data_IF_886786261555
#
_entry.id   IF_886786261555
#
_cell.length_a   1.000
_cell.length_b   1.000
_cell.length_c   1.000
_cell.angle_alpha   90.00
_cell.angle_beta   90.00
_cell.angle_gamma   90.00
#
_symmetry.space_group_name_H-M   'P 1'
#
loop_
_entity.id
_entity.type
_entity.pdbx_description
1 polymer ?
#
# COMPACT_ATOMS: atom_id res chain seq x y z
N UNK A 1 -19.32 4.18 42.07
CA UNK A 1 -20.21 3.74 40.71
C UNK A 1 -19.52 4.03 39.70
N UNK A 2 -19.11 2.60 38.62
CA UNK A 2 -17.57 2.98 37.92
C UNK A 2 -18.56 3.19 36.51
N UNK A 3 -17.81 3.95 36.11
CA UNK A 3 -17.32 4.24 34.31
C UNK A 3 -17.11 2.83 33.78
N UNK A 4 -16.87 2.35 34.15
CA UNK A 4 -17.46 0.82 33.37
C UNK A 4 -18.56 0.19 33.07
N UNK A 5 -19.18 0.90 33.25
CA UNK A 5 -20.70 0.19 33.85
C UNK A 5 -20.83 1.01 32.64
N UNK A 6 -20.98 2.50 32.25
CA UNK A 6 -21.65 3.45 30.86
C UNK A 6 -20.70 2.72 29.48
N UNK A 7 -19.45 2.45 29.99
CA UNK A 7 -18.86 1.49 28.93
C UNK A 7 -19.57 0.53 28.32
N UNK A 8 -20.01 -0.52 28.99
CA UNK A 8 -21.23 -1.53 28.81
C UNK A 8 -22.54 -1.16 27.97
N UNK A 9 -22.92 -0.24 28.48
CA UNK A 9 -24.54 0.30 27.62
C UNK A 9 -23.91 0.91 26.62
N UNK A 10 -23.07 1.18 26.50
CA UNK A 10 -22.88 1.78 24.57
C UNK A 10 -21.98 0.35 23.86
N UNK A 11 -21.79 -0.60 24.49
CA UNK A 11 -21.76 -2.29 23.72
C UNK A 11 -23.33 -2.53 23.44
N UNK A 12 -23.88 -2.13 24.12
CA UNK A 12 -25.49 -2.91 24.09
C UNK A 12 -26.45 -2.11 23.45
N UNK A 13 -25.92 -1.02 22.65
CA UNK A 13 -27.20 -0.38 22.03
C UNK A 13 -26.79 0.22 20.56
N UNK A 14 -26.02 -1.05 19.96
CA UNK A 14 -26.50 -0.43 18.17
C UNK A 14 -26.31 -2.00 17.82
N UNK A 15 -27.75 -2.76 17.59
CA UNK A 15 -28.09 -3.92 16.88
C UNK A 15 -29.48 -3.07 16.72
N UNK A 16 -29.06 -2.27 15.20
CA UNK A 16 -30.26 -1.06 14.56
C UNK A 16 -29.34 -0.60 13.81
N UNK A 17 -28.59 -0.41 13.18
CA UNK A 17 -27.71 0.01 12.43
C UNK A 17 -27.38 -1.06 11.55
N UNK A 18 -27.39 -1.63 10.46
CA UNK A 18 -26.70 -2.50 9.74
C UNK A 18 -25.41 -1.60 8.83
N UNK A 19 -25.16 -1.06 9.27
CA UNK A 19 -24.04 -0.37 7.96
C UNK A 19 -23.03 -1.31 8.09
N UNK A 20 -23.00 -1.87 7.11
CA UNK A 20 -22.04 -2.36 6.51
C UNK A 20 -21.30 -1.58 5.63
N UNK A 21 -20.15 -1.67 6.63
CA UNK A 21 -18.38 -0.78 6.19
C UNK A 21 -18.39 -1.29 4.75
N UNK A 22 -19.13 -1.01 3.28
CA UNK A 22 -18.61 -1.24 2.03
C UNK A 22 -17.10 -0.96 2.07
N UNK A 23 -16.45 -1.97 1.64
CA UNK A 23 -15.30 -1.25 0.91
C UNK A 23 -15.74 0.14 0.21
N UNK A 24 -14.60 0.90 0.50
CA UNK A 24 -14.26 2.59 -0.60
C UNK A 24 -14.39 1.48 -2.24
N UNK A 25 -15.06 2.46 -3.04
CA UNK A 25 -15.64 1.49 -4.43
C UNK A 25 -13.85 1.98 -5.47
N UNK A 26 -13.53 1.08 -5.76
CA UNK A 26 -12.36 1.58 -6.81
C UNK A 26 -12.72 3.00 -7.62
N UNK A 27 -13.60 3.45 -7.52
CA UNK A 27 -13.74 4.78 -8.32
C UNK A 27 -13.55 5.41 -7.82
N UNK A 28 -14.20 5.67 -6.35
CA UNK A 28 -14.12 6.52 -5.40
C UNK A 28 -12.22 6.77 -4.99
N UNK A 29 -11.75 5.55 -5.10
CA UNK A 29 -9.70 5.92 -4.29
C UNK A 29 -9.23 5.99 -5.69
N UNK A 30 -9.98 5.92 -6.99
CA UNK A 30 -9.40 6.37 -7.83
C UNK A 30 -8.97 7.99 -7.88
N UNK A 31 -10.86 8.48 -8.00
CA UNK A 31 -10.78 9.47 -7.75
C UNK A 31 -9.65 10.83 -6.54
N UNK A 32 -9.61 9.96 -4.95
CA UNK A 32 -8.87 10.07 -4.60
C UNK A 32 -7.74 10.51 -4.75
N UNK A 33 -6.81 9.26 -5.44
CA UNK A 33 -5.37 9.61 -5.86
C UNK A 33 -5.53 11.02 -6.75
N UNK A 34 -6.18 10.70 -7.93
CA UNK A 34 -6.10 11.79 -8.95
C UNK A 34 -6.11 13.03 -8.13
N UNK A 35 -6.95 13.61 -7.61
CA UNK A 35 -7.45 14.79 -6.53
C UNK A 35 -5.84 15.30 -5.83
N UNK A 36 -5.15 14.11 -5.05
CA UNK A 36 -4.22 14.35 -3.76
C UNK A 36 -3.18 14.72 -4.84
N UNK A 37 -2.92 14.12 -6.10
CA UNK A 37 -1.74 14.26 -7.62
C UNK A 37 -2.35 15.56 -7.88
N UNK A 38 -3.01 16.06 -8.40
CA UNK A 38 -3.52 17.16 -8.72
C UNK A 38 -3.44 18.67 -7.93
N UNK A 39 -3.89 18.10 -6.70
CA UNK A 39 -3.64 19.28 -5.75
C UNK A 39 -2.26 18.72 -4.35
N UNK A 40 -1.34 18.47 -4.85
CA UNK A 40 -0.33 18.28 -3.70
C UNK A 40 -0.39 19.54 -3.13
N UNK A 41 -0.76 19.29 -1.53
CA UNK A 41 -0.80 20.30 -0.67
C UNK A 41 -0.49 21.45 -0.66
N UNK A 42 -1.40 22.62 -1.55
CA UNK A 42 -0.60 24.00 -0.82
C UNK A 42 -0.53 24.37 0.05
N UNK A 43 1.02 24.59 0.82
CA UNK A 43 0.82 25.25 2.14
C UNK A 43 0.57 26.73 2.37
N UNK A 44 -1.18 26.83 2.13
CA UNK A 44 -1.55 28.21 2.50
C UNK A 44 -1.17 28.95 3.68
N UNK A 45 -0.43 29.64 3.64
CA UNK A 45 0.14 30.21 5.05
C UNK A 45 -0.77 31.06 5.69
N UNK A 46 -2.32 30.48 6.15
CA UNK A 46 -3.02 30.15 6.91
C UNK A 46 -3.11 28.97 7.77
N UNK A 47 -1.93 27.89 7.89
CA UNK A 47 -2.29 27.05 9.08
C UNK A 47 -1.31 27.56 10.23
N UNK A 48 -2.40 27.77 11.26
CA UNK A 48 -1.97 27.98 12.76
C UNK A 48 -1.69 26.57 13.41
N UNK A 49 -1.01 25.77 12.84
CA UNK A 49 -1.00 24.46 12.86
C UNK A 49 -0.36 23.58 12.36
N UNK A 50 0.59 23.41 12.38
CA UNK A 50 1.95 22.53 11.16
C UNK A 50 1.12 20.70 11.25
N UNK A 51 0.31 20.71 10.79
CA UNK A 51 -0.28 19.12 10.79
C UNK A 51 0.54 18.03 9.95
N UNK A 52 1.22 17.24 10.51
CA UNK A 52 1.60 15.91 10.01
C UNK A 52 0.89 15.72 8.02
N UNK A 53 1.57 16.09 7.28
CA UNK A 53 1.18 15.96 5.95
C UNK A 53 2.38 15.03 5.34
N UNK A 54 1.63 14.00 3.79
CA UNK A 54 2.80 13.50 2.90
C UNK A 54 3.79 14.27 2.36
N UNK A 55 5.13 13.88 1.94
CA UNK A 55 6.01 14.62 1.10
C UNK A 55 4.99 15.06 -0.41
N UNK A 56 5.82 16.12 -0.83
CA UNK A 56 4.78 16.70 -1.93
C UNK A 56 5.25 15.52 -3.23
N UNK A 57 3.96 14.89 -3.97
CA UNK A 57 3.86 14.18 -4.85
C UNK A 57 4.17 12.83 -4.12
N UNK A 58 3.57 12.38 -2.65
CA UNK A 58 2.91 11.34 -1.79
C UNK A 58 1.78 11.53 -1.56
N UNK A 59 0.65 10.21 -2.43
CA UNK A 59 -0.37 10.32 -1.82
C UNK A 59 -0.54 9.24 -0.17
N UNK A 60 -1.42 10.33 0.57
CA UNK A 60 -2.01 10.00 1.58
C UNK A 60 -3.18 9.08 1.92
N UNK A 61 -3.02 8.16 2.62
CA UNK A 61 -3.74 7.05 2.96
C UNK A 61 -4.08 6.15 4.12
N UNK A 62 -4.92 6.45 5.00
CA UNK A 62 -4.92 5.73 6.17
C UNK A 62 -3.07 5.81 7.02
N UNK A 63 -2.85 7.13 7.02
CA UNK A 63 -1.74 7.73 8.08
C UNK A 63 -0.28 6.97 7.45
N UNK A 64 -0.72 6.61 5.73
CA UNK A 64 0.55 6.57 5.58
C UNK A 64 0.41 7.56 4.05
N UNK A 65 1.22 7.34 3.72
CA UNK A 65 1.89 7.63 2.30
C UNK A 65 2.82 6.85 1.86
N UNK A 66 2.02 6.96 0.45
CA UNK A 66 2.41 6.36 -0.73
C UNK A 66 3.58 6.84 -2.13
N UNK A 67 4.39 6.40 -2.82
CA UNK A 67 4.50 7.05 -3.93
C UNK A 67 5.07 5.96 -5.22
N UNK A 68 4.92 6.19 -6.51
CA UNK A 68 4.67 5.39 -7.36
C UNK A 68 6.89 5.45 -8.03
N UNK A 69 7.48 5.26 -7.62
CA UNK A 69 8.72 5.50 -9.39
C UNK A 69 8.07 4.78 -10.57
N UNK A 70 8.89 5.00 -11.28
CA UNK A 70 8.55 4.54 -13.19
C UNK A 70 10.12 3.68 -13.56
N UNK A 71 11.25 4.09 -12.29
CA UNK A 71 12.53 3.59 -12.73
C UNK A 71 12.85 2.37 -12.36
N UNK A 72 13.26 1.58 -13.63
CA UNK A 72 13.35 -0.66 -13.52
C UNK A 72 14.71 -0.78 -12.79
N UNK A 73 14.40 -1.16 -11.42
CA UNK A 73 15.79 -1.61 -10.58
C UNK A 73 14.61 -2.96 -10.24
N UNK A 74 15.73 -3.50 -9.69
CA UNK A 74 15.93 -5.14 -8.78
C UNK A 74 15.60 -4.51 -7.44
N UNK A 75 15.18 -5.72 -6.91
CA UNK A 75 13.89 -5.28 -5.49
C UNK A 75 15.40 -4.85 -4.13
N UNK A 76 16.41 -5.64 -4.56
CA UNK A 76 17.04 -4.72 -3.32
C UNK A 76 17.51 -3.17 -3.75
N UNK A 77 17.95 -2.70 -4.84
CA UNK A 77 17.73 -1.50 -5.03
C UNK A 77 16.49 -0.69 -5.11
N UNK A 78 15.35 -1.32 -5.18
CA UNK A 78 14.02 -0.36 -4.93
C UNK A 78 14.18 -0.03 -3.91
N UNK A 79 14.08 -1.34 -2.86
CA UNK A 79 14.15 -0.96 -1.55
C UNK A 79 14.99 0.45 -0.74
N UNK A 80 16.59 -0.35 -1.36
CA UNK A 80 17.58 0.63 -0.77
C UNK A 80 17.26 2.81 -1.42
N UNK A 81 16.43 2.44 -2.06
CA UNK A 81 15.82 3.64 -3.22
C UNK A 81 14.41 4.23 -1.95
N UNK A 82 13.46 3.52 -1.57
CA UNK A 82 12.77 4.01 -0.46
C UNK A 82 12.98 4.11 0.70
N UNK A 83 14.21 3.51 1.60
CA UNK A 83 14.91 3.82 2.41
C UNK A 83 15.83 5.03 2.27
N UNK A 84 15.83 5.40 1.36
CA UNK A 84 16.79 6.90 1.09
C UNK A 84 15.51 7.96 1.13
N UNK A 85 14.10 7.79 1.26
CA UNK A 85 13.17 8.21 0.92
C UNK A 85 12.86 8.50 2.38
N UNK A 86 13.11 7.99 3.60
CA UNK A 86 12.72 7.87 4.40
C UNK A 86 11.61 6.74 5.03
N UNK A 87 11.41 5.46 3.92
CA UNK A 87 10.29 4.57 4.09
C UNK A 87 10.85 3.13 3.56
N UNK A 88 10.39 2.48 3.01
CA UNK A 88 10.52 1.35 2.19
C UNK A 88 9.67 1.21 1.06
N UNK A 89 9.90 -0.29 0.38
CA UNK A 89 8.49 -0.65 -0.38
C UNK A 89 7.41 -0.71 0.38
N UNK A 90 6.79 -0.81 -1.24
CA UNK A 90 4.85 -0.57 0.08
C UNK A 90 4.99 -1.56 0.38
N UNK A 91 4.28 -1.93 2.04
CA UNK A 91 3.37 -3.34 2.69
C UNK A 91 2.40 -2.50 2.48
N UNK A 92 1.25 -3.50 1.92
CA UNK A 92 -0.27 -3.27 1.95
C UNK A 92 -0.89 -4.26 3.05
N UNK A 93 -1.57 -3.89 3.82
CA UNK A 93 -2.85 -3.92 4.92
C UNK A 93 -3.69 -4.55 4.82
N UNK A 94 -4.30 -3.76 3.42
CA UNK A 94 -6.43 -3.34 3.47
C UNK A 94 -6.43 -4.28 1.98
N UNK A 95 -7.11 -4.47 1.11
CA UNK A 95 -7.64 -4.18 0.07
C UNK A 95 -7.88 -2.99 -0.92
N UNK A 96 -8.49 -2.14 0.56
CA UNK A 96 -8.35 -0.38 0.05
C UNK A 96 -7.16 0.29 -0.25
N UNK A 97 -6.25 -0.37 0.50
CA UNK A 97 -4.52 0.41 0.37
C UNK A 97 -3.92 -0.38 -0.96
N UNK A 98 -4.47 -1.93 -1.21
CA UNK A 98 -4.00 -1.83 -2.58
C UNK A 98 -4.98 -1.72 -3.94
N UNK A 99 -5.97 -0.91 -3.54
CA UNK A 99 -6.46 -0.16 -4.31
C UNK A 99 -5.90 1.35 -5.05
N UNK A 100 -5.70 1.49 -3.84
CA UNK A 100 -4.82 3.50 -3.81
C UNK A 100 -3.60 3.00 -4.49
N UNK A 101 -2.74 1.63 -4.12
CA UNK A 101 -1.29 1.58 -4.82
C UNK A 101 -1.72 1.29 -6.44
N UNK A 102 -2.47 0.43 -6.33
CA UNK A 102 -3.32 0.68 -8.13
C UNK A 102 -3.59 1.66 -9.24
N UNK A 103 -4.21 2.46 -8.19
CA UNK A 103 -4.65 3.69 -8.34
C UNK A 103 -3.37 4.17 -8.89
N UNK A 104 -2.95 4.92 -7.74
CA UNK A 104 -1.12 5.33 -8.28
C UNK A 104 -0.89 4.95 -9.14
N UNK A 105 -0.35 3.70 -9.36
CA UNK A 105 0.73 2.92 -10.68
C UNK A 105 -0.20 3.60 -11.80
N UNK A 106 -1.10 3.56 -11.81
CA UNK A 106 -2.31 3.82 -12.65
C UNK A 106 -2.08 4.90 -13.37
N UNK A 107 -2.39 6.18 -12.44
CA UNK A 107 -2.33 7.56 -12.65
C UNK A 107 -0.88 7.90 -13.30
N UNK A 108 0.12 7.36 -13.26
CA UNK A 108 1.89 7.30 -13.54
C UNK A 108 1.88 6.47 -14.67
N UNK A 109 1.50 4.96 -15.12
CA UNK A 109 1.50 4.45 -15.91
C UNK A 109 0.64 3.88 -16.45
N UNK A 110 -0.01 4.35 -17.07
CA UNK A 110 -1.80 3.00 -17.59
C UNK A 110 -1.79 2.53 -18.35
N UNK A 111 -0.31 1.62 -18.76
CA UNK A 111 0.01 0.33 -18.77
C UNK A 111 -0.04 -0.71 -17.70
N UNK A 112 0.25 0.08 -16.59
CA UNK A 112 -0.05 -0.92 -15.68
C UNK A 112 1.04 -2.20 -15.69
N UNK A 113 1.86 -1.15 -15.79
CA UNK A 113 2.92 -3.00 -15.97
C UNK A 113 3.66 -3.25 -14.55
N UNK A 114 3.98 -4.50 -14.25
CA UNK A 114 4.77 -4.88 -13.28
C UNK A 114 5.65 -3.90 -12.39
N UNK A 115 5.26 -4.22 -10.78
CA UNK A 115 5.75 -2.69 -9.77
C UNK A 115 6.06 -3.88 -8.85
N UNK A 116 6.96 -3.29 -8.22
CA UNK A 116 7.31 -3.77 -6.82
C UNK A 116 6.73 -3.44 -5.86
N UNK A 117 6.56 -4.30 -4.59
CA UNK A 117 6.00 -4.28 -3.31
C UNK A 117 7.25 -4.98 -2.54
N UNK A 118 7.21 -4.28 -0.83
CA UNK A 118 7.77 -4.89 -0.42
C UNK A 118 7.77 -6.27 0.54
N UNK A 119 7.11 -7.32 -0.17
CA UNK A 119 6.97 -8.54 0.19
C UNK A 119 7.83 -9.34 0.13
N UNK A 120 8.29 -10.11 0.64
CA UNK A 120 9.54 -11.14 -0.25
C UNK A 120 9.92 -12.31 1.23
N UNK A 121 9.52 -13.56 0.70
CA UNK A 121 10.71 -14.59 1.39
C UNK A 121 12.10 -14.96 1.64
N UNK A 122 12.75 -14.52 0.88
CA UNK A 122 14.25 -14.38 1.25
C UNK A 122 14.76 -14.69 2.03
N UNK A 123 14.41 -13.82 3.48
CA UNK A 123 15.06 -14.20 4.58
C UNK A 123 14.89 -15.50 4.94
N UNK A 124 13.90 -15.75 4.71
CA UNK A 124 12.90 -17.32 5.58
C UNK A 124 12.35 -17.95 4.25
N UNK A 125 12.62 -19.09 3.93
CA UNK A 125 11.61 -19.77 3.41
C UNK A 125 10.24 -20.34 3.43
N UNK A 126 9.25 -20.55 2.21
CA UNK A 126 7.86 -20.30 3.35
C UNK A 126 7.64 -19.28 4.18
N UNK A 127 7.81 -17.99 4.39
CA UNK A 127 7.63 -16.96 5.52
C UNK A 127 7.78 -15.49 4.56
N UNK A 128 6.71 -15.20 4.48
CA UNK A 128 6.32 -13.87 4.14
C UNK A 128 6.75 -12.90 4.83
N UNK A 129 7.02 -11.59 4.78
CA UNK A 129 8.18 -10.87 5.48
C UNK A 129 7.76 -9.63 4.52
N UNK A 130 7.03 -8.28 5.22
CA UNK A 130 7.35 -6.85 4.67
C UNK A 130 8.57 -6.39 4.90
N UNK A 131 9.66 -6.15 3.65
CA UNK A 131 10.71 -5.25 4.37
C UNK A 131 10.52 -4.00 5.15
N UNK A 132 9.73 -3.28 5.35
CA UNK A 132 9.35 -2.44 6.66
C UNK A 132 9.10 -3.01 8.17
N UNK A 133 8.95 -4.06 8.00
CA UNK A 133 8.96 -4.86 9.84
C UNK A 133 7.69 -4.83 9.88
N UNK A 134 6.74 -4.76 9.41
CA UNK A 134 4.87 -4.91 9.62
C UNK A 134 4.36 -6.41 9.02
N UNK A 135 3.35 -6.61 10.14
CA UNK A 135 2.81 -8.21 9.99
C UNK A 135 2.22 -8.29 8.96
N UNK A 136 2.67 -9.51 8.22
CA UNK A 136 1.79 -10.03 6.91
C UNK A 136 0.40 -10.62 7.22
N UNK A 137 -0.66 -9.75 7.15
CA UNK A 137 -2.14 -10.65 7.27
C UNK A 137 -2.56 -10.22 6.05
N UNK A 138 -2.79 -9.61 5.13
CA UNK A 138 -3.36 -9.14 4.17
C UNK A 138 -2.27 -10.04 2.88
N UNK A 139 -3.22 -10.47 1.64
CA UNK A 139 -2.65 -10.75 0.85
C UNK A 139 -3.42 -11.06 -0.59
N UNK A 140 -2.74 -10.39 -1.36
CA UNK A 140 -3.83 -10.63 -2.68
C UNK A 140 -2.74 -11.32 -3.88
N UNK A 141 -2.85 -12.65 -3.64
CA UNK A 141 -2.01 -13.44 -4.75
C UNK A 141 -2.82 -13.72 -6.16
N UNK A 142 -2.50 -13.67 -7.34
CA UNK A 142 -3.08 -14.55 -8.50
C UNK A 142 -3.71 -16.26 -8.48
N UNK A 143 -4.50 -16.29 -8.94
CA UNK A 143 -4.69 -17.48 -9.13
C UNK A 143 -3.51 -18.60 -9.45
N UNK A 144 -3.42 -19.45 -8.75
CA UNK A 144 -1.78 -20.50 -8.57
C UNK A 144 -0.43 -19.26 -8.36
N UNK A 145 -0.77 -18.46 -7.82
CA UNK A 145 0.33 -17.85 -6.82
C UNK A 145 0.12 -17.77 -5.41
N UNK A 146 1.45 -17.59 -4.85
CA UNK A 146 2.74 -17.91 -5.00
C UNK A 146 3.10 -19.03 -5.60
N UNK A 147 3.65 -19.31 -6.84
CA UNK A 147 4.34 -20.70 -7.20
C UNK A 147 5.40 -20.93 -7.13
N UNK A 148 6.20 -20.34 -6.53
CA UNK A 148 7.76 -20.42 -6.00
C UNK A 148 8.53 -21.30 -6.86
N UNK A 149 8.62 -21.35 -8.45
CA UNK A 149 9.07 -21.53 -9.47
C UNK A 149 10.28 -20.62 -9.02
N UNK A 150 11.38 -21.33 -9.31
CA UNK A 150 12.99 -21.30 -9.67
C UNK A 150 13.77 -19.50 -8.72
N UNK A 151 13.61 -20.00 -7.53
CA UNK A 151 14.41 -19.49 -6.54
C UNK A 151 13.59 -18.54 -5.93
N UNK A 152 11.67 -17.84 -6.70
CA UNK A 152 11.04 -17.04 -6.73
C UNK A 152 11.01 -16.84 -4.92
N UNK A 153 11.40 -15.15 -4.63
CA UNK A 153 11.47 -14.82 -2.94
C UNK A 153 10.59 -13.15 -2.69
N UNK A 154 10.81 -12.96 -3.99
CA UNK A 154 10.48 -11.14 -4.27
C UNK A 154 8.61 -11.36 -4.57
N UNK A 155 8.20 -10.30 -4.99
CA UNK A 155 7.03 -10.25 -4.90
C UNK A 155 6.48 -8.60 -5.59
N UNK A 156 6.13 -8.79 -6.92
CA UNK A 156 5.45 -7.81 -7.92
C UNK A 156 3.91 -8.20 -7.71
N UNK A 157 3.37 -6.52 -7.97
CA UNK A 157 2.04 -6.74 -8.61
C UNK A 157 1.54 -6.61 -9.87
N UNK A 158 0.38 -5.97 -10.18
CA UNK A 158 0.04 -6.26 -12.22
C UNK A 158 0.43 -7.11 -12.76
N UNK A 159 0.36 -8.35 -12.21
CA UNK A 159 0.65 -9.95 -12.63
C UNK A 159 -0.86 -9.91 -13.52
N UNK A 160 -0.89 -10.66 -14.73
CA UNK A 160 -2.02 -11.33 -15.33
C UNK A 160 -3.10 -10.54 -15.50
N UNK A 161 -4.57 -11.09 -15.86
CA UNK A 161 -5.50 -10.40 -16.27
C UNK A 161 -6.27 -9.86 -14.71
N UNK A 162 -5.79 -10.49 -13.72
CA UNK A 162 -6.62 -9.95 -12.18
C UNK A 162 -5.47 -8.67 -11.88
N UNK A 163 -4.28 -8.54 -12.39
CA UNK A 163 -3.17 -7.20 -12.01
C UNK A 163 -2.83 -7.64 -10.72
N UNK A 164 -3.13 -8.70 -9.74
CA UNK A 164 -1.95 -9.42 -8.46
C UNK A 164 -1.06 -9.52 -8.44
N UNK A 165 -0.88 -10.17 -6.98
CA UNK A 165 0.34 -10.28 -7.01
C UNK A 165 1.17 -11.61 -7.10
N UNK A 166 2.31 -11.61 -8.06
CA UNK A 166 2.82 -12.97 -8.01
C UNK A 166 4.57 -12.63 -7.50
N UNK A 167 4.88 -14.24 -7.03
CA UNK A 167 6.31 -14.42 -6.77
C UNK A 167 7.26 -14.57 -8.16
N UNK A 168 8.33 -13.69 -7.72
CA UNK A 168 9.34 -13.81 -9.20
C UNK A 168 11.05 -13.34 -8.48
N UNK A 169 11.82 -13.76 -9.35
CA UNK A 169 13.35 -13.62 -8.75
C UNK A 169 13.74 -12.53 -8.79
N UNK A 170 14.17 -11.91 -7.76
CA UNK A 170 14.36 -10.71 -6.65
C UNK A 170 15.14 -9.89 -7.91
N UNK A 171 15.83 -10.57 -8.49
CA UNK A 171 17.10 -9.96 -9.85
C UNK A 171 16.14 -8.99 -11.10
N UNK A 172 14.75 -8.91 -11.00
CA UNK A 172 14.38 -8.79 -12.57
C UNK A 172 14.45 -7.45 -11.99
N UNK A 173 13.97 -6.19 -13.17
CA UNK A 173 14.05 -4.80 -12.90
C UNK A 173 12.90 -4.35 -13.77
N UNK A 174 11.74 -3.90 -12.26
CA UNK A 174 10.71 -3.42 -12.74
C UNK A 174 10.60 -2.09 -11.67
N UNK A 175 9.51 -0.96 -11.95
CA UNK A 175 9.33 -0.09 -11.21
C UNK A 175 8.74 -0.58 -10.61
N UNK A 176 8.33 0.44 -8.84
CA UNK A 176 8.27 0.31 -7.46
C UNK A 176 7.33 1.12 -6.97
N UNK A 177 6.64 1.14 -5.76
CA UNK A 177 5.73 1.46 -4.92
C UNK A 177 6.78 2.01 -3.65
N UNK A 178 7.07 3.10 -3.27
CA UNK A 178 7.40 3.39 -1.72
C UNK A 178 5.92 3.52 -0.83
N UNK A 179 6.75 3.53 0.37
CA UNK A 179 5.46 3.50 1.35
C UNK A 179 6.70 4.38 3.12
N UNK A 180 5.86 5.09 3.55
CA UNK A 180 6.43 5.46 4.64
C UNK A 180 4.98 6.21 5.63
N UNK A 181 5.02 6.04 6.91
CA UNK A 181 4.37 6.65 8.02
C UNK A 181 4.46 7.77 7.85
N UNK A 182 2.81 8.81 8.23
CA UNK A 182 2.99 10.19 8.39
C UNK A 182 3.84 10.72 9.49
#
# INVERSE_FOLDING_TARGET
MDHLVLICVLFMASSAIGLKITPVSEVDLNRLVMEQLKNPVKRTAEARHCQPSCPYGWVQFDGRCFSYFGYSMDWAAAEAYCINLGGNLASIHSENEYQVVKALVRAYDPKEQETWIGLSNCQKKNSWLWSDGNRYRYSKWNNKEPNHSSGECCVHINYGSQKDWNDIPCNKAYSFVCVRRL
#
